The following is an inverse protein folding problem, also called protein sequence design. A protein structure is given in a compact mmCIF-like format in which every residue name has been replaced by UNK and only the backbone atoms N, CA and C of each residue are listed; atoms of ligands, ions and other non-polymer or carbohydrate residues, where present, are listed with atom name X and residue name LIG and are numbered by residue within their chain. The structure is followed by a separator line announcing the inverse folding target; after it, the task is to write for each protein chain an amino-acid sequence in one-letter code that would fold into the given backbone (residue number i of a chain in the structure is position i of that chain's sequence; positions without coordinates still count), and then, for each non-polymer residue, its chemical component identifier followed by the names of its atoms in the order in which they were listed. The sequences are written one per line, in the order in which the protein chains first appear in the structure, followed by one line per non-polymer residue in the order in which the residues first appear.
data_IF_669174471346
#
_entry.id   IF_669174471346
#
_cell.length_a   1.000
_cell.length_b   1.000
_cell.length_c   1.000
_cell.angle_alpha   90.00
_cell.angle_beta   90.00
_cell.angle_gamma   90.00
#
_symmetry.space_group_name_H-M   'P 1'
#
loop_
_entity.id
_entity.type
_entity.pdbx_description
1 polymer ?
#
# COMPACT_ATOMS: atom_id res chain seq x y z
N UNK A 1 45.62 -18.04 -15.44
CA UNK A 1 45.51 -17.14 -16.71
C UNK A 1 45.94 -16.15 -16.80
N UNK A 2 47.36 -15.79 -17.54
CA UNK A 2 48.22 -14.89 -17.31
C UNK A 2 47.54 -13.46 -18.58
N UNK A 3 46.96 -12.89 -18.06
CA UNK A 3 46.33 -11.80 -18.49
C UNK A 3 47.33 -10.84 -19.11
N UNK A 4 46.76 -9.95 -20.27
CA UNK A 4 47.95 -9.23 -21.26
C UNK A 4 47.46 -7.86 -21.13
N UNK A 5 48.09 -7.55 -20.34
CA UNK A 5 48.28 -5.90 -20.01
C UNK A 5 47.76 -5.03 -21.22
N UNK A 6 48.45 -5.40 -22.06
CA UNK A 6 48.61 -4.57 -23.38
C UNK A 6 46.84 -4.65 -24.35
N UNK A 7 45.90 -5.55 -23.40
CA UNK A 7 44.53 -5.31 -23.98
C UNK A 7 44.13 -4.59 -23.67
N UNK A 8 44.89 -4.00 -22.55
CA UNK A 8 44.02 -2.79 -21.86
C UNK A 8 44.44 -1.47 -22.18
N UNK A 9 45.68 -1.21 -22.73
CA UNK A 9 46.49 -0.32 -23.39
C UNK A 9 47.53 -0.06 -22.36
N UNK A 10 47.92 -0.56 -21.95
CA UNK A 10 48.86 -0.58 -20.48
C UNK A 10 50.13 -1.29 -20.89
N UNK A 11 51.23 -0.83 -20.13
CA UNK A 11 52.09 -1.43 -20.31
C UNK A 11 52.75 -2.35 -19.03
N UNK A 12 53.07 -3.58 -18.89
CA UNK A 12 53.69 -3.89 -17.73
C UNK A 12 54.46 -3.55 -16.81
N UNK A 13 53.49 -3.42 -15.44
CA UNK A 13 54.49 -2.39 -14.46
C UNK A 13 54.91 -2.86 -12.98
N UNK A 14 55.90 -2.92 -12.36
CA UNK A 14 56.15 -3.56 -11.31
C UNK A 14 55.76 -2.72 -9.61
N UNK A 15 55.40 -2.65 -8.75
CA UNK A 15 54.94 -2.06 -7.55
C UNK A 15 54.94 -2.77 -6.41
N UNK A 16 55.41 -2.24 -5.72
CA UNK A 16 55.24 -3.28 -4.07
C UNK A 16 54.06 -2.66 -3.31
N UNK A 17 53.17 -1.79 -3.47
CA UNK A 17 52.09 -1.34 -2.90
C UNK A 17 50.95 -2.26 -3.23
N UNK A 18 50.82 -2.93 -4.36
CA UNK A 18 49.86 -4.33 -4.56
C UNK A 18 50.18 -5.31 -5.64
N UNK A 19 50.04 -7.04 -5.23
CA UNK A 19 50.55 -7.57 -5.56
C UNK A 19 48.81 -8.27 -6.36
N UNK A 20 49.39 -8.78 -7.23
CA UNK A 20 48.31 -9.65 -8.21
C UNK A 20 47.83 -10.68 -7.11
N UNK A 21 46.64 -11.40 -7.20
CA UNK A 21 45.77 -12.27 -6.30
C UNK A 21 45.05 -11.33 -4.90
N UNK A 22 45.82 -9.91 -4.68
CA UNK A 22 44.94 -9.16 -3.35
C UNK A 22 43.46 -8.96 -3.81
N UNK A 23 42.50 -9.09 -2.89
CA UNK A 23 41.39 -8.79 -3.22
C UNK A 23 41.04 -7.32 -1.95
N UNK A 24 40.17 -6.11 -3.09
CA UNK A 24 39.75 -5.23 -2.32
C UNK A 24 38.20 -5.40 -2.56
N UNK A 25 37.32 -5.28 -1.53
CA UNK A 25 36.00 -5.59 -1.64
C UNK A 25 35.62 -6.91 -2.45
N UNK A 26 35.28 -6.63 -4.08
CA UNK A 26 34.82 -7.46 -4.93
C UNK A 26 35.71 -7.48 -5.54
N UNK A 27 36.84 -6.50 -6.08
CA UNK A 27 37.72 -6.84 -7.02
C UNK A 27 38.94 -7.60 -6.54
N UNK A 28 39.23 -8.52 -7.41
CA UNK A 28 40.74 -9.08 -7.46
C UNK A 28 41.77 -8.86 -8.46
N UNK A 29 42.66 -8.30 -8.01
CA UNK A 29 43.95 -8.15 -8.92
C UNK A 29 44.59 -9.06 -9.69
N UNK A 30 44.15 -9.05 -11.18
CA UNK A 30 44.99 -9.99 -12.02
C UNK A 30 46.01 -9.29 -12.70
N UNK A 31 45.98 -8.11 -12.82
CA UNK A 31 47.46 -7.94 -13.62
C UNK A 31 47.66 -6.05 -13.08
N UNK A 32 48.88 -5.81 -13.91
CA UNK A 32 49.27 -4.52 -13.23
C UNK A 32 50.15 -4.38 -14.35
N UNK A 33 49.82 -2.55 -14.56
CA UNK A 33 50.63 -1.76 -15.33
C UNK A 33 50.68 -0.37 -15.37
N UNK A 34 50.90 0.17 -16.29
CA UNK A 34 50.99 1.75 -16.58
C UNK A 34 50.89 2.07 -18.17
N UNK A 35 50.42 3.69 -17.91
CA UNK A 35 50.19 3.93 -19.11
C UNK A 35 51.43 4.45 -19.75
N UNK A 36 51.60 3.95 -21.13
CA UNK A 36 52.77 4.59 -21.52
C UNK A 36 52.91 6.46 -21.95
N UNK A 37 52.28 7.11 -21.69
CA UNK A 37 52.03 8.76 -21.45
C UNK A 37 52.43 8.80 -19.95
N UNK A 38 52.14 7.98 -19.16
CA UNK A 38 52.08 8.67 -17.78
C UNK A 38 52.24 7.83 -16.75
N UNK A 39 53.13 8.07 -16.07
CA UNK A 39 54.07 7.49 -14.42
C UNK A 39 52.60 6.80 -13.85
N UNK A 40 51.28 6.89 -13.54
CA UNK A 40 50.11 6.25 -13.13
C UNK A 40 50.05 5.27 -13.24
N UNK A 41 49.77 3.89 -11.76
CA UNK A 41 49.94 3.02 -12.16
C UNK A 41 48.27 2.67 -12.23
N UNK A 42 48.14 1.13 -13.07
CA UNK A 42 46.88 0.91 -13.37
C UNK A 42 47.03 -1.10 -12.72
N UNK A 43 45.80 -1.06 -12.38
CA UNK A 43 45.25 -2.13 -12.11
C UNK A 43 44.37 -3.21 -12.92
N UNK A 44 44.31 -4.43 -13.06
CA UNK A 44 43.12 -4.70 -14.25
C UNK A 44 42.85 -5.54 -12.58
N UNK A 45 41.31 -5.62 -13.01
CA UNK A 45 40.81 -6.23 -11.90
C UNK A 45 39.36 -7.33 -12.57
N UNK A 46 39.15 -8.48 -11.58
CA UNK A 46 38.19 -9.16 -12.24
C UNK A 46 37.49 -9.16 -10.89
N UNK A 47 35.78 -8.39 -11.31
CA UNK A 47 34.91 -8.28 -10.11
C UNK A 47 34.41 -9.73 -10.11
N UNK A 48 33.66 -10.28 -8.82
CA UNK A 48 33.44 -11.50 -8.44
C UNK A 48 31.49 -12.08 -8.82
N UNK A 49 31.52 -10.42 -9.20
CA UNK A 49 30.38 -10.87 -10.05
C UNK A 49 30.10 -11.15 -11.15
N UNK A 50 31.57 -11.88 -11.68
CA UNK A 50 31.85 -12.28 -13.24
C UNK A 50 31.79 -11.09 -14.76
N UNK A 51 31.66 -9.82 -14.09
CA UNK A 51 31.62 -8.70 -14.90
C UNK A 51 33.09 -9.01 -16.05
N UNK A 52 33.16 -8.61 -17.15
CA UNK A 52 34.23 -8.41 -17.56
C UNK A 52 35.56 -7.57 -17.37
N UNK A 53 36.40 -8.13 -16.96
CA UNK A 53 38.07 -7.20 -16.38
C UNK A 53 37.88 -6.21 -16.54
N UNK A 54 38.11 -5.19 -15.46
CA UNK A 54 38.37 -3.38 -15.92
C UNK A 54 39.77 -3.18 -15.47
N UNK A 55 40.27 -2.45 -16.09
CA UNK A 55 41.66 -1.99 -15.89
C UNK A 55 40.86 -0.36 -14.88
N UNK A 56 41.82 -0.18 -13.77
CA UNK A 56 41.08 1.03 -12.87
C UNK A 56 42.77 1.53 -12.08
N UNK A 57 42.78 2.59 -11.84
CA UNK A 57 43.73 3.31 -11.36
C UNK A 57 44.36 2.71 -9.73
N UNK A 58 45.34 2.60 -10.01
CA UNK A 58 45.54 1.77 -8.39
C UNK A 58 45.18 2.87 -7.05
N UNK A 59 45.26 3.85 -7.25
CA UNK A 59 45.08 4.81 -6.04
C UNK A 59 43.75 4.98 -5.52
N UNK A 60 42.68 4.65 -6.50
CA UNK A 60 41.22 4.64 -6.19
C UNK A 60 40.57 3.20 -5.96
N UNK A 61 41.88 2.21 -6.15
CA UNK A 61 41.45 0.96 -5.32
C UNK A 61 42.34 1.42 -3.80
N UNK A 62 43.49 1.63 -3.43
CA UNK A 62 43.90 1.79 -2.59
C UNK A 62 43.24 2.64 -1.63
N UNK A 63 42.36 4.02 -1.88
CA UNK A 63 41.58 4.63 -1.17
C UNK A 63 40.19 4.15 -0.93
N UNK A 64 40.06 3.06 -1.58
CA UNK A 64 38.47 2.52 -1.46
C UNK A 64 37.82 3.23 -2.18
N UNK A 65 37.96 4.09 -2.95
CA UNK A 65 36.58 4.64 -4.32
C UNK A 65 36.22 3.45 -4.84
N UNK A 66 36.94 2.59 -5.38
CA UNK A 66 36.43 1.39 -6.38
C UNK A 66 36.97 -0.16 -5.34
N UNK A 67 35.28 -0.54 -4.86
CA UNK A 67 34.62 -1.54 -4.33
C UNK A 67 34.46 -2.58 -5.21
N UNK A 68 33.86 -2.40 -6.28
CA UNK A 68 33.34 -3.28 -7.08
C UNK A 68 33.03 -2.74 -8.27
N UNK A 69 32.79 -3.20 -9.37
CA UNK A 69 32.40 -3.06 -10.96
C UNK A 69 31.48 -2.20 -10.85
N UNK A 70 30.68 -2.10 -10.04
CA UNK A 70 29.32 -0.95 -9.95
C UNK A 70 28.18 -2.00 -9.58
N UNK A 71 28.45 -3.19 -9.66
CA UNK A 71 27.38 -4.44 -9.09
C UNK A 71 26.88 -4.19 -7.67
N UNK A 72 28.13 -3.47 -6.61
CA UNK A 72 27.19 -3.09 -5.64
C UNK A 72 25.98 -2.29 -4.95
N UNK A 73 26.53 -0.93 -5.94
CA UNK A 73 25.73 -0.02 -6.46
C UNK A 73 24.32 -0.51 -7.10
N UNK A 74 24.57 -1.18 -7.89
CA UNK A 74 23.30 -2.39 -8.16
C UNK A 74 22.46 -2.92 -7.55
N UNK A 75 23.21 -3.64 -6.95
CA UNK A 75 22.10 -4.09 -5.59
C UNK A 75 21.75 -3.13 -4.76
N UNK A 76 22.46 -2.83 -3.73
CA UNK A 76 22.01 -1.43 -3.44
C UNK A 76 20.96 -0.35 -3.20
N UNK A 77 20.89 -0.46 -5.07
CA UNK A 77 19.85 0.35 -5.33
C UNK A 77 18.55 -0.23 -5.16
N UNK A 78 17.82 -0.26 -3.51
CA UNK A 78 16.70 -0.51 -3.51
C UNK A 78 15.46 0.17 -4.14
N UNK A 79 14.96 -0.61 -4.79
CA UNK A 79 13.68 -0.31 -5.85
C UNK A 79 12.55 0.67 -5.29
N UNK A 80 13.72 2.17 -5.70
CA UNK A 80 12.63 2.99 -6.25
C UNK A 80 11.32 3.20 -7.25
N UNK A 81 11.13 2.10 -7.43
CA UNK A 81 10.38 1.87 -8.75
C UNK A 81 8.93 1.49 -8.58
N UNK A 82 8.47 1.47 -6.95
CA UNK A 82 7.23 1.97 -6.52
C UNK A 82 6.62 3.59 -6.42
N UNK A 83 8.05 4.17 -6.25
CA UNK A 83 7.90 5.16 -5.66
C UNK A 83 6.92 6.31 -6.18
N UNK A 84 7.01 6.32 -7.53
CA UNK A 84 6.27 6.82 -8.39
C UNK A 84 5.19 5.99 -9.05
N UNK A 85 4.74 5.05 -8.36
CA UNK A 85 3.34 4.84 -8.76
C UNK A 85 2.35 5.03 -8.07
N UNK A 86 0.84 5.19 -8.81
CA UNK A 86 -0.15 5.67 -8.54
C UNK A 86 -0.63 4.87 -7.21
N UNK A 87 -0.25 3.63 -6.82
CA UNK A 87 -0.34 3.22 -5.55
C UNK A 87 0.23 3.25 -3.96
N UNK A 88 1.71 4.19 -4.47
CA UNK A 88 2.69 4.29 -3.59
C UNK A 88 1.82 4.75 -2.39
N UNK A 89 1.76 6.03 -2.46
CA UNK A 89 1.25 7.03 -1.25
C UNK A 89 -0.16 6.26 -0.98
N UNK A 90 -1.01 5.85 -1.28
CA UNK A 90 -2.49 4.71 -0.66
C UNK A 90 -1.74 3.90 0.13
N UNK A 91 -0.90 2.70 -0.47
CA UNK A 91 0.22 1.60 0.26
C UNK A 91 0.40 2.58 1.91
N UNK A 92 1.36 3.19 1.53
CA UNK A 92 2.11 3.95 2.56
C UNK A 92 0.99 5.00 3.91
N UNK A 93 0.15 5.16 2.99
CA UNK A 93 -1.11 6.03 4.33
C UNK A 93 -1.57 4.94 5.17
N UNK A 94 -2.31 3.54 4.22
CA UNK A 94 -2.63 2.56 4.92
C UNK A 94 -1.84 2.25 5.70
N UNK A 95 -0.56 1.73 5.87
CA UNK A 95 0.45 1.16 6.50
C UNK A 95 0.27 2.19 7.89
N UNK A 96 0.52 3.36 7.93
CA UNK A 96 1.01 4.42 8.54
C UNK A 96 -0.16 4.37 9.49
N UNK A 97 -1.61 4.59 8.97
CA UNK A 97 -2.81 4.69 10.06
C UNK A 97 -2.87 3.34 11.20
N UNK A 98 -2.09 2.09 10.16
CA UNK A 98 -2.86 1.43 10.84
C UNK A 98 -1.43 0.57 12.09
N UNK A 99 -0.06 0.57 12.02
CA UNK A 99 1.34 0.63 12.37
C UNK A 99 2.08 1.76 13.20
N UNK A 100 1.93 2.92 12.38
CA UNK A 100 2.40 4.22 13.45
C UNK A 100 1.33 4.69 14.52
N UNK A 101 1.76 4.90 15.65
CA UNK A 101 1.26 5.71 16.75
C UNK A 101 1.34 6.97 16.49
N UNK A 102 2.38 7.57 15.61
CA UNK A 102 2.21 9.00 15.73
C UNK A 102 1.80 9.33 14.84
N UNK A 103 0.76 8.65 13.78
CA UNK A 103 -0.59 9.22 12.88
C UNK A 103 -1.63 9.60 13.63
N UNK A 104 -1.62 10.60 12.51
CA UNK A 104 -3.04 11.64 13.36
C UNK A 104 -4.53 10.38 13.64
N UNK A 105 -3.95 9.42 12.50
CA UNK A 105 -5.20 8.64 12.21
C UNK A 105 -5.26 7.09 12.86
N UNK A 106 -4.33 7.10 13.91
CA UNK A 106 -3.97 5.89 14.53
C UNK A 106 -4.43 5.16 15.43
N UNK A 107 -5.01 6.38 16.37
CA UNK A 107 -6.58 6.20 17.10
C UNK A 107 -7.56 5.65 16.72
N UNK A 108 -7.91 5.77 15.26
CA UNK A 108 -9.08 5.13 14.27
C UNK A 108 -9.09 3.67 13.55
N UNK A 109 -7.80 3.30 13.59
CA UNK A 109 -6.97 2.08 12.97
C UNK A 109 -6.65 1.37 14.00
N UNK A 110 -5.11 0.96 13.83
CA UNK A 110 -4.02 1.05 14.39
C UNK A 110 -4.03 0.80 16.62
N UNK A 111 -4.90 1.64 17.08
CA UNK A 111 -5.06 1.40 18.65
C UNK A 111 -6.60 0.83 18.51
N UNK A 112 -7.58 0.57 17.34
CA UNK A 112 -8.59 -0.68 17.62
C UNK A 112 -8.34 -1.79 17.14
N UNK A 113 -6.73 -2.19 17.01
CA UNK A 113 -6.66 -3.62 16.71
C UNK A 113 -6.71 -4.14 14.76
N UNK A 114 -6.44 -2.95 14.11
CA UNK A 114 -6.84 -2.88 12.68
C UNK A 114 -5.49 -3.29 11.85
N UNK A 115 -4.82 -4.06 11.32
CA UNK A 115 -4.34 -4.29 10.76
C UNK A 115 -4.22 -4.46 9.19
N UNK A 116 -2.39 -4.46 8.58
CA UNK A 116 -2.43 -4.97 7.21
C UNK A 116 -1.89 -6.04 7.21
N UNK A 117 -2.37 -7.31 6.28
CA UNK A 117 -1.86 -8.22 6.27
C UNK A 117 -0.23 -8.49 5.87
N UNK A 118 0.26 -9.59 6.58
CA UNK A 118 1.88 -9.71 6.35
C UNK A 118 2.24 -9.61 4.61
N UNK A 119 1.43 -10.11 3.74
CA UNK A 119 1.44 -9.91 2.23
C UNK A 119 2.09 -8.69 1.64
N UNK A 120 0.64 -7.54 2.00
CA UNK A 120 0.97 -6.24 1.68
C UNK A 120 1.70 -5.52 2.38
N UNK A 121 2.85 -5.87 3.71
CA UNK A 121 3.84 -5.15 3.92
C UNK A 121 5.29 -5.08 2.40
N UNK A 122 5.14 -5.80 1.50
CA UNK A 122 5.60 -5.74 0.65
C UNK A 122 4.44 -5.11 -0.57
N UNK A 123 5.10 -3.93 -1.11
CA UNK A 123 4.19 -3.01 -2.29
C UNK A 123 4.06 -3.59 -3.18
N UNK A 124 4.93 -4.65 -4.02
CA UNK A 124 4.81 -5.14 -5.12
C UNK A 124 3.50 -6.30 -5.06
N UNK A 125 3.09 -7.14 -3.71
CA UNK A 125 2.30 -7.73 -3.51
C UNK A 125 0.73 -6.77 -3.84
N UNK A 126 1.29 -5.80 -3.06
CA UNK A 126 -0.22 -4.78 -2.64
C UNK A 126 -0.27 -4.39 -4.06
N UNK A 127 0.47 -4.11 -4.73
CA UNK A 127 0.49 -3.14 -6.41
C UNK A 127 -0.40 -4.29 -6.86
N UNK A 128 0.35 -5.42 -6.91
CA UNK A 128 -0.60 -6.82 -7.63
C UNK A 128 -1.82 -7.41 -7.65
N UNK A 129 -2.19 -7.13 -6.29
CA UNK A 129 -3.45 -7.63 -5.45
C UNK A 129 -4.78 -6.42 -5.93
N UNK A 130 -3.85 -4.93 -5.99
CA UNK A 130 -4.94 -3.98 -5.98
C UNK A 130 -5.00 -3.45 -7.36
N UNK A 131 -4.09 -3.52 -7.98
CA UNK A 131 -3.93 -2.43 -9.56
C UNK A 131 -5.02 -3.04 -10.35
N UNK A 132 -4.84 -4.17 -10.67
CA UNK A 132 -5.61 -4.41 -11.95
C UNK A 132 -7.43 -4.07 -11.93
N UNK A 133 -7.83 -3.80 -10.57
CA UNK A 133 -9.19 -3.18 -10.00
C UNK A 133 -8.83 -1.55 -9.76
N UNK A 134 -7.92 -0.90 -10.10
CA UNK A 134 -7.32 0.49 -9.61
C UNK A 134 -8.14 1.55 -10.82
N UNK A 135 -9.25 2.41 -10.40
CA UNK A 135 -9.39 3.32 -11.26
C UNK A 135 -9.03 4.74 -10.88
N UNK A 136 -8.79 5.87 -11.54
CA UNK A 136 -8.73 7.11 -11.06
C UNK A 136 -9.38 7.75 -10.15
N UNK A 137 -9.16 8.60 -9.03
CA UNK A 137 -10.13 8.79 -7.97
C UNK A 137 -10.69 8.22 -7.51
N UNK A 138 -10.18 6.52 -7.02
CA UNK A 138 -10.79 5.53 -5.90
C UNK A 138 -9.59 5.87 -5.10
N UNK A 139 -10.21 5.30 -3.63
CA UNK A 139 -9.75 5.10 -2.60
C UNK A 139 -10.22 3.59 -2.22
N UNK A 140 -8.76 3.45 -1.02
CA UNK A 140 -8.88 2.09 -0.62
C UNK A 140 -10.16 2.06 0.60
N UNK A 141 -11.19 1.18 0.52
CA UNK A 141 -12.10 0.91 1.36
C UNK A 141 -12.03 -0.51 1.70
N UNK A 142 -12.10 -0.69 3.15
CA UNK A 142 -12.80 -2.13 3.37
C UNK A 142 -14.17 -2.30 3.50
N UNK A 143 -14.35 -3.91 3.15
CA UNK A 143 -15.90 -4.16 2.86
C UNK A 143 -16.42 -4.36 4.52
N UNK A 144 -15.86 -5.27 5.19
CA UNK A 144 -15.96 -5.16 6.81
C UNK A 144 -14.78 -4.28 7.29
N UNK A 145 -15.75 -3.25 8.30
CA UNK A 145 -14.97 -1.76 7.99
C UNK A 145 -14.11 -2.36 9.99
N UNK A 146 -14.63 -3.32 10.45
CA UNK A 146 -14.25 -4.37 11.40
C UNK A 146 -12.94 -4.74 11.26
N UNK A 147 -12.56 -5.34 10.00
CA UNK A 147 -12.00 -6.10 9.86
C UNK A 147 -10.68 -5.88 9.40
N UNK A 148 -9.56 -6.09 8.96
CA UNK A 148 -8.49 -5.91 8.76
C UNK A 148 -7.84 -5.44 7.15
N UNK A 149 -7.09 -4.79 6.84
CA UNK A 149 -6.57 -4.66 5.34
C UNK A 149 -5.98 -5.71 4.89
N UNK A 150 -6.66 -6.37 3.90
CA UNK A 150 -6.22 -7.64 2.83
C UNK A 150 -6.92 -7.93 1.65
N UNK A 151 -6.67 -8.58 0.81
CA UNK A 151 -7.48 -8.75 -0.71
C UNK A 151 -8.93 -8.99 -0.40
N UNK A 152 -8.89 -9.70 0.07
CA UNK A 152 -10.48 -10.81 0.61
C UNK A 152 -11.39 -9.50 0.97
N UNK A 153 -10.90 -8.34 2.26
CA UNK A 153 -11.54 -7.22 2.26
C UNK A 153 -11.59 -5.73 2.40
N UNK A 154 -10.70 -5.55 0.98
CA UNK A 154 -10.39 -4.46 0.55
C UNK A 154 -10.71 -4.01 -1.07
N UNK A 155 -11.83 -3.21 -1.14
CA UNK A 155 -11.81 -2.72 -2.71
C UNK A 155 -11.61 -1.51 -3.05
N UNK A 156 -11.75 -0.88 -4.35
CA UNK A 156 -11.50 0.64 -4.75
C UNK A 156 -12.96 1.21 -4.80
N UNK A 157 -13.42 2.15 -3.61
CA UNK A 157 -14.54 2.23 -3.24
C UNK A 157 -14.71 3.93 -4.04
N UNK A 158 -15.41 4.18 -4.14
CA UNK A 158 -16.06 5.77 -4.39
C UNK A 158 -16.39 6.28 -2.80
N UNK A 159 -16.93 7.87 -3.74
CA UNK A 159 -16.79 8.87 -2.13
C UNK A 159 -18.31 8.28 -1.43
N UNK A 160 -19.62 7.83 -2.73
CA UNK A 160 -20.46 7.51 -2.27
C UNK A 160 -20.31 5.76 -1.34
N UNK A 161 -19.79 5.29 -1.85
CA UNK A 161 -19.40 3.95 -0.81
C UNK A 161 -19.04 4.15 0.40
N UNK A 162 -17.94 4.60 0.73
CA UNK A 162 -16.98 5.40 1.68
C UNK A 162 -18.31 5.98 2.77
N UNK A 163 -19.01 6.58 2.00
CA UNK A 163 -20.05 7.26 2.94
C UNK A 163 -21.40 6.48 3.73
N UNK A 164 -21.72 4.84 2.52
CA UNK A 164 -22.21 4.05 3.23
C UNK A 164 -21.62 3.24 4.50
N UNK A 165 -19.93 3.31 4.18
CA UNK A 165 -19.42 2.62 5.38
C UNK A 165 -19.09 3.50 6.60
N UNK A 166 -19.05 4.89 6.64
CA UNK A 166 -19.33 5.45 7.76
C UNK A 166 -19.91 4.96 9.03
N UNK A 167 -18.64 4.65 10.08
CA UNK A 167 -19.73 4.06 11.18
C UNK A 167 -20.57 5.09 12.00
N UNK A 168 -20.73 6.15 11.15
CA UNK A 168 -21.62 6.95 11.89
C UNK A 168 -23.24 6.66 11.26
N UNK A 169 -23.40 5.73 10.51
CA UNK A 169 -24.47 5.09 9.56
C UNK A 169 -24.92 4.07 10.88
N UNK A 170 -26.89 4.15 10.85
CA UNK A 170 -27.57 3.22 11.47
C UNK A 170 -27.06 2.26 10.69
N UNK A 171 -26.61 0.66 10.83
CA UNK A 171 -26.92 -0.55 10.37
C UNK A 171 -27.56 -0.96 10.84
N UNK A 172 -28.65 -2.03 9.66
CA UNK A 172 -29.88 -2.86 10.43
C UNK A 172 -29.42 -4.29 9.48
N UNK A 173 -29.55 -5.05 10.61
CA UNK A 173 -29.55 -6.92 10.15
C UNK A 173 -31.16 -7.32 10.16
N UNK A 174 -31.28 -7.72 8.83
CA UNK A 174 -32.23 -8.54 8.63
C UNK A 174 -32.29 -9.60 7.57
N UNK A 175 -33.09 -10.82 7.41
CA UNK A 175 -32.93 -11.51 6.57
C UNK A 175 -31.43 -12.06 6.29
N UNK A 176 -30.36 -11.87 6.88
CA UNK A 176 -29.23 -12.57 6.92
C UNK A 176 -28.41 -11.26 5.85
N UNK A 177 -28.62 -9.68 5.84
CA UNK A 177 -27.84 -9.24 5.21
C UNK A 177 -27.76 -7.83 6.12
N UNK A 178 -26.79 -7.34 6.18
CA UNK A 178 -26.69 -6.18 7.27
C UNK A 178 -26.38 -4.55 6.11
N UNK A 179 -27.24 -3.78 6.28
CA UNK A 179 -27.32 -2.37 5.65
C UNK A 179 -27.83 -1.35 6.19
N UNK A 180 -27.57 -0.04 5.92
CA UNK A 180 -27.89 1.07 6.46
C UNK A 180 -29.47 1.21 6.26
N UNK A 181 -30.37 2.13 7.12
CA UNK A 181 -31.63 2.44 6.88
C UNK A 181 -31.80 2.93 5.50
N UNK A 182 -30.78 3.98 4.79
CA UNK A 182 -30.87 4.23 2.94
C UNK A 182 -30.98 2.99 2.44
N UNK A 183 -30.28 2.28 2.50
CA UNK A 183 -30.34 0.90 1.54
C UNK A 183 -31.37 0.29 1.81
N UNK A 184 -31.82 -0.37 2.57
CA UNK A 184 -33.14 -0.49 3.57
C UNK A 184 -34.49 -0.01 3.08
N UNK A 185 -34.36 0.91 3.10
CA UNK A 185 -35.49 2.05 2.59
C UNK A 185 -35.83 2.05 1.34
N UNK A 186 -34.62 2.18 0.51
CA UNK A 186 -34.82 1.87 -0.96
C UNK A 186 -34.91 0.57 -1.31
N UNK A 187 -34.05 -0.54 -1.10
CA UNK A 187 -34.95 -2.00 -1.21
C UNK A 187 -36.41 -2.11 -1.14
N UNK A 188 -36.58 -1.84 0.25
CA UNK A 188 -38.42 -2.57 0.47
C UNK A 188 -39.33 -1.11 -0.24
N UNK A 189 -38.82 0.31 -0.59
CA UNK A 189 -39.68 1.08 -1.22
C UNK A 189 -40.21 2.17 -0.10
N UNK A 190 -39.73 1.97 1.15
CA UNK A 190 -39.94 2.73 2.12
C UNK A 190 -39.14 4.44 1.99
N UNK A 191 -40.21 5.13 2.99
CA UNK A 191 -39.08 6.24 2.72
C UNK A 191 -38.73 6.74 3.53
N UNK A 192 -37.51 7.04 4.15
CA UNK A 192 -35.96 6.95 3.92
C UNK A 192 -36.77 7.82 5.97
N UNK A 193 -37.57 8.57 5.91
CA UNK A 193 -37.55 9.25 7.31
C UNK A 193 -38.89 8.79 7.68
N UNK A 194 -39.22 7.65 7.12
CA UNK A 194 -40.35 6.51 7.79
C UNK A 194 -39.69 5.40 8.41
N UNK A 195 -39.05 4.94 8.19
CA UNK A 195 -38.29 3.95 8.29
C UNK A 195 -37.24 4.30 9.76
N UNK A 196 -36.66 5.70 9.57
CA UNK A 196 -35.44 6.37 10.16
C UNK A 196 -36.49 6.12 11.45
N UNK A 197 -38.06 6.67 11.70
CA UNK A 197 -38.55 7.49 12.48
C UNK A 197 -38.78 5.75 13.40
N UNK A 198 -39.34 4.61 12.17
CA UNK A 198 -39.83 3.43 13.10
C UNK A 198 -38.24 2.96 13.57
N UNK A 199 -37.10 2.58 13.45
CA UNK A 199 -36.27 2.60 14.23
C UNK A 199 -35.49 3.43 15.46
N UNK A 200 -35.53 4.59 15.19
CA UNK A 200 -34.88 5.82 16.05
C UNK A 200 -36.11 5.77 17.52
N UNK A 201 -37.07 6.44 17.04
CA UNK A 201 -37.75 7.35 17.88
C UNK A 201 -39.09 5.96 18.64
N UNK A 202 -39.51 5.13 17.72
CA UNK A 202 -40.44 4.12 18.04
C UNK A 202 -39.51 2.81 18.26
N UNK A 203 -38.21 2.62 18.24
CA UNK A 203 -37.65 1.62 18.04
C UNK A 203 -38.11 0.28 18.12
N UNK A 204 -38.81 0.66 16.47
CA UNK A 204 -39.30 -1.15 16.41
C UNK A 204 -37.85 -1.84 16.33
N UNK A 205 -38.16 -3.31 16.43
CA UNK A 205 -37.17 -4.70 15.69
C UNK A 205 -37.78 -4.52 14.21
N UNK A 206 -36.07 -4.37 13.92
CA UNK A 206 -35.97 -4.44 12.19
C UNK A 206 -37.11 -5.40 11.86
N UNK A 207 -37.62 -6.39 12.11
CA UNK A 207 -38.22 -7.40 11.25
C UNK A 207 -39.36 -6.26 11.06
N UNK A 208 -40.40 -5.97 12.40
CA UNK A 208 -41.45 -4.84 12.26
C UNK A 208 -41.14 -3.64 11.51
N UNK A 209 -40.27 -2.88 11.65
CA UNK A 209 -40.29 -1.60 10.82
C UNK A 209 -40.03 -1.95 9.43
N UNK A 210 -39.60 -2.70 8.80
CA UNK A 210 -39.37 -3.20 7.04
C UNK A 210 -40.61 -3.66 6.69
N UNK A 211 -41.48 -4.86 7.34
CA UNK A 211 -42.52 -5.31 7.06
C UNK A 211 -43.87 -4.37 7.53
N UNK A 212 -43.93 -3.27 8.26
CA UNK A 212 -45.17 -3.02 8.99
C UNK A 212 -45.76 -1.88 7.24
N UNK A 213 -47.05 -1.95 7.19
CA UNK A 213 -47.59 -1.77 5.73
C UNK A 213 -47.40 -0.03 6.11
N UNK A 214 -46.94 0.73 5.06
CA UNK A 214 -46.83 2.24 4.82
C UNK A 214 -48.61 2.73 4.61
N UNK A 215 -48.57 3.77 5.64
CA UNK A 215 -50.16 4.03 4.86
C UNK A 215 -50.19 4.91 4.22
N UNK A 216 -51.11 4.81 3.21
CA UNK A 216 -51.73 5.72 2.44
C UNK A 216 -51.92 7.33 2.79
N UNK A 217 -51.98 8.56 2.42
CA UNK A 217 -51.98 10.06 3.01
C UNK A 217 -53.35 9.74 3.09
N UNK A 218 -54.38 9.46 2.96
CA UNK A 218 -55.55 9.33 3.37
C UNK A 218 -55.50 8.38 4.80
N UNK A 219 -54.85 7.27 4.49
CA UNK A 219 -55.34 6.47 6.00
C UNK A 219 -54.38 7.00 6.88
N UNK A 220 -53.26 7.63 7.32
CA UNK A 220 -52.35 8.75 7.78
C UNK A 220 -53.52 9.34 8.27
N UNK A 221 -53.58 10.34 7.68
CA UNK A 221 -54.61 11.67 7.88
C UNK A 221 -56.10 11.24 8.50
N UNK A 222 -56.69 10.13 8.02
CA UNK A 222 -57.70 9.66 8.85
C UNK A 222 -57.31 9.46 10.39
N UNK A 223 -56.24 8.47 10.60
CA UNK A 223 -55.45 8.34 11.82
C UNK A 223 -55.17 9.44 12.84
N UNK A 224 -54.59 10.33 12.18
CA UNK A 224 -54.34 11.45 12.76
C UNK A 224 -55.07 12.24 13.53
N UNK A 225 -56.44 12.32 12.22
CA UNK A 225 -57.55 13.10 12.90
C UNK A 225 -58.41 11.99 13.89
N UNK A 226 -58.70 11.13 13.61
CA UNK A 226 -58.87 9.85 15.05
C UNK A 226 -58.06 9.77 16.75
N UNK A 227 -57.10 9.95 16.27
CA UNK A 227 -56.28 10.45 17.38
C UNK A 227 -56.22 11.51 17.81
N UNK A 228 -56.73 12.84 17.60
CA UNK A 228 -56.57 13.98 18.03
C UNK A 228 -58.42 14.23 18.29
N UNK A 229 -59.07 13.25 17.79
CA UNK A 229 -60.69 13.84 18.63
C UNK A 229 -61.01 12.43 19.30
N UNK A 230 -60.01 11.69 19.93
CA UNK A 230 -59.80 10.50 20.99
C UNK A 230 -59.93 10.99 22.08
N UNK A 231 -59.17 12.28 22.42
CA UNK A 231 -58.89 13.18 23.60
C UNK A 231 -59.82 14.16 24.35
N UNK A 232 -61.41 14.19 23.50
CA UNK A 232 -62.45 14.86 23.66
C UNK A 232 -63.66 13.58 23.51
N UNK A 233 -63.30 12.34 23.51
CA UNK A 233 -64.22 11.37 23.95
C UNK A 233 -64.71 11.12 24.97
N UNK A 234 -63.92 11.58 26.28
CA UNK A 234 -63.65 11.04 27.42
C UNK A 234 -64.53 12.39 28.25
#
# INVERSE_FOLDING_TARGET
MSINVSDYGLIPHKTIAVSIGQVYGRLNVIGIGKKESNKRAYIIVQCSCGSPPKAIEMNNLRAGKSKSCGCIIKEMKTTHGSAKHPLYFRWRNMIDRCESPQSCNYHRYGARGIKVCERWHNIQNFIKDMYPTYRKYLEIERLDNEGNYEPNNCIWGSRSQQALNRRTNHKITFEGRTMTISEWAREKGIKYNCLSDRILNQKLSPKEALTRKVLTIEESTKNALATRWAKYRE
#
